data_IF_637780859723
#
_entry.id   IF_637780859723
#
_cell.length_a   1.000
_cell.length_b   1.000
_cell.length_c   1.000
_cell.angle_alpha   90.00
_cell.angle_beta   90.00
_cell.angle_gamma   90.00
#
_symmetry.space_group_name_H-M   'P 1'
#
loop_
_entity.id
_entity.type
_entity.pdbx_description
1 polymer ?
#
# COMPACT_ATOMS: atom_id res chain seq x y z
N UNK A 1 0.29 2.66 1.79
CA UNK A 1 -0.74 3.25 1.65
C UNK A 1 -1.19 2.69 0.43
N UNK A 2 -2.82 2.48 0.78
CA UNK A 2 -3.37 1.66 -0.49
C UNK A 2 -4.66 2.82 -1.08
N UNK A 3 -5.21 3.04 -2.42
CA UNK A 3 -6.11 3.65 -2.78
C UNK A 3 -7.09 2.42 -3.83
N UNK A 4 -8.22 3.11 -3.69
CA UNK A 4 -9.14 2.12 -4.94
C UNK A 4 -9.04 3.09 -6.30
N UNK A 5 -9.84 2.89 -7.36
CA UNK A 5 -9.61 3.39 -8.43
C UNK A 5 -9.94 4.48 -8.52
N UNK A 6 -10.76 5.09 -7.97
CA UNK A 6 -11.57 6.41 -7.42
C UNK A 6 -10.74 7.31 -6.70
N UNK A 7 -9.66 7.04 -6.26
CA UNK A 7 -8.50 7.96 -5.26
C UNK A 7 -8.78 7.62 -3.94
N UNK A 8 -10.04 6.93 -3.36
CA UNK A 8 -9.83 7.27 -2.11
C UNK A 8 -8.58 6.06 -1.45
N UNK A 9 -8.61 6.73 -0.45
CA UNK A 9 -7.15 5.79 0.86
C UNK A 9 -8.24 4.91 1.54
N UNK A 10 -7.98 3.63 0.94
CA UNK A 10 -8.33 2.33 2.03
C UNK A 10 -7.34 1.67 2.90
N UNK A 11 -6.22 1.75 2.86
CA UNK A 11 -5.60 1.61 4.10
C UNK A 11 -4.25 2.71 4.19
N UNK A 12 -3.95 2.72 5.57
CA UNK A 12 -2.61 3.47 5.47
C UNK A 12 -1.84 2.71 7.01
N UNK A 13 -0.37 2.86 6.82
CA UNK A 13 0.36 2.30 7.91
C UNK A 13 1.49 2.64 7.51
N UNK A 14 2.16 3.10 8.74
CA UNK A 14 4.14 3.29 8.79
C UNK A 14 4.98 1.97 9.63
N UNK A 15 5.58 2.37 8.89
CA UNK A 15 6.58 1.05 9.53
C UNK A 15 8.12 1.83 9.19
N UNK A 16 8.91 1.38 10.44
CA UNK A 16 10.44 1.38 10.83
C UNK A 16 11.32 0.08 10.68
N UNK A 17 12.00 0.68 9.73
CA UNK A 17 13.26 -0.37 9.31
C UNK A 17 14.34 -0.32 9.88
N UNK A 18 15.14 -1.03 10.66
CA UNK A 18 16.86 -0.54 10.35
C UNK A 18 17.41 -1.45 9.48
N UNK A 19 16.69 -2.93 8.80
CA UNK A 19 17.10 -3.54 7.91
C UNK A 19 17.32 -2.74 6.47
N UNK A 20 17.60 -3.36 5.65
CA UNK A 20 17.25 -3.32 4.21
C UNK A 20 16.51 -3.78 3.44
N UNK A 21 16.11 -4.75 3.95
CA UNK A 21 14.54 -5.29 3.53
C UNK A 21 13.57 -5.69 4.82
N UNK A 22 12.02 -5.31 4.74
CA UNK A 22 10.86 -5.48 5.59
C UNK A 22 9.93 -6.08 4.71
N UNK A 23 9.30 -7.20 5.84
CA UNK A 23 8.15 -7.43 5.15
C UNK A 23 6.73 -6.84 5.85
N UNK A 24 6.01 -6.53 4.94
CA UNK A 24 4.92 -5.89 4.95
C UNK A 24 3.36 -6.09 5.11
N UNK A 25 3.08 -6.99 5.52
CA UNK A 25 1.46 -7.54 5.69
C UNK A 25 0.31 -6.48 5.59
N UNK A 26 -0.11 -6.75 4.69
CA UNK A 26 -1.24 -5.17 4.44
C UNK A 26 -3.06 -6.30 4.78
N UNK A 27 -3.90 -6.02 5.35
CA UNK A 27 -4.96 -6.65 5.68
C UNK A 27 -6.15 -6.35 4.29
N UNK A 28 -5.98 -7.01 3.44
CA UNK A 28 -6.41 -6.76 2.23
C UNK A 28 -7.78 -7.54 1.93
N UNK A 29 -8.13 -8.43 3.22
CA UNK A 29 -9.61 -9.08 3.62
C UNK A 29 -10.65 -8.45 3.24
N UNK A 30 -11.12 -7.04 3.79
CA UNK A 30 -12.20 -6.48 3.87
C UNK A 30 -12.20 -5.51 3.24
N UNK A 31 -11.20 -5.45 1.60
CA UNK A 31 -11.61 -4.85 0.66
C UNK A 31 -12.67 -5.32 -0.50
N UNK A 32 -13.11 -4.75 -0.95
CA UNK A 32 -13.87 -5.56 -2.33
C UNK A 32 -13.23 -5.95 -2.95
N UNK A 33 -13.66 -6.41 -3.93
CA UNK A 33 -12.61 -7.06 -5.13
C UNK A 33 -12.78 -6.01 -6.61
N UNK A 34 -12.18 -6.36 -7.00
CA UNK A 34 -10.87 -4.79 -7.93
C UNK A 34 -9.82 -4.56 -7.90
N UNK A 35 -9.57 -3.49 -8.32
CA UNK A 35 -8.29 -3.02 -8.48
C UNK A 35 -7.84 -1.64 -7.74
N UNK A 36 -6.56 -1.73 -7.25
CA UNK A 36 -6.01 -1.15 -6.31
C UNK A 36 -4.63 -0.59 -6.11
N UNK A 37 -4.20 0.62 -6.34
CA UNK A 37 -2.99 0.88 -6.48
C UNK A 37 -2.40 1.39 -4.25
N UNK A 38 -0.87 0.53 -4.39
CA UNK A 38 -0.30 0.39 -3.16
C UNK A 38 0.72 1.68 -3.46
N UNK A 39 0.80 2.45 -2.85
CA UNK A 39 1.59 3.63 -2.57
C UNK A 39 2.72 3.32 -1.07
N UNK A 40 4.03 3.37 -1.72
CA UNK A 40 5.52 3.12 -0.61
C UNK A 40 5.81 4.18 -0.60
N UNK A 41 5.99 5.07 0.66
CA UNK A 41 6.88 6.28 0.73
C UNK A 41 8.16 6.07 1.66
N UNK A 42 9.40 6.90 1.18
CA UNK A 42 9.84 7.04 2.17
C UNK A 42 9.83 7.95 3.10
N UNK A 43 11.04 7.84 3.88
CA UNK A 43 11.32 9.59 4.97
C UNK A 43 11.25 10.80 4.21
N UNK A 44 11.72 10.70 2.49
CA UNK A 44 12.59 12.08 1.94
C UNK A 44 10.71 12.38 1.07
N UNK A 45 9.38 11.44 1.32
CA UNK A 45 8.11 11.25 0.41
C UNK A 45 8.09 11.00 -1.27
N UNK A 46 9.98 10.20 -1.43
CA UNK A 46 9.35 9.78 -2.70
C UNK A 46 8.65 8.58 -2.33
N UNK A 47 8.04 8.46 -3.75
CA UNK A 47 7.22 7.42 -3.81
C UNK A 47 7.74 6.15 -4.90
N UNK A 48 7.06 4.54 -4.76
CA UNK A 48 7.26 4.06 -5.42
C UNK A 48 5.72 3.38 -5.41
N UNK A 49 5.24 3.00 -6.77
CA UNK A 49 3.48 2.62 -6.73
C UNK A 49 3.39 0.89 -7.39
N UNK A 50 2.55 0.75 -6.73
CA UNK A 50 2.54 -0.87 -7.36
C UNK A 50 1.10 -1.19 -8.10
N UNK A 51 0.72 -1.91 -8.63
CA UNK A 51 -1.14 -2.19 -9.16
C UNK A 51 -1.13 -3.35 -8.22
N UNK A 52 -2.29 -3.50 -7.86
CA UNK A 52 -2.92 -4.85 -6.92
C UNK A 52 -4.12 -5.01 -7.67
N UNK A 53 -4.13 -6.57 -7.53
CA UNK A 53 -6.28 -6.80 -8.21
C UNK A 53 -6.83 -7.90 -7.32
N UNK A 54 -7.44 -7.39 -6.49
CA UNK A 54 -7.92 -8.38 -5.35
C UNK A 54 -9.38 -8.84 -6.54
N UNK A 55 -9.28 -10.19 -6.50
CA UNK A 55 -9.89 -11.48 -7.41
C UNK A 55 -11.32 -12.15 -5.86
#
# INVERSE_FOLDING_TARGET
>A
MIYNIYGAKVYNSQHYTYKSEANITVPIKNLAKGMYILKIYDQQNKAISRKLVKQ
#
